data_IF_912624821838
#
_entry.id   IF_912624821838
#
_cell.length_a   1.000
_cell.length_b   1.000
_cell.length_c   1.000
_cell.angle_alpha   90.00
_cell.angle_beta   90.00
_cell.angle_gamma   90.00
#
_symmetry.space_group_name_H-M   'P 1'
#
loop_
_entity.id
_entity.type
_entity.pdbx_description
1 polymer ?
#
# COMPACT_ATOMS: atom_id res chain seq x y z
N UNK A 1 7.08 -12.23 -11.57
CA UNK A 1 8.64 -12.94 -10.94
C UNK A 1 8.57 -13.12 -9.73
N UNK A 2 8.56 -14.94 -9.55
CA UNK A 2 8.74 -15.55 -8.69
C UNK A 2 9.94 -14.98 -7.82
N UNK A 3 9.74 -15.52 -6.41
CA UNK A 3 11.45 -14.93 -4.93
C UNK A 3 12.14 -15.87 -5.80
N UNK A 4 12.67 -17.08 -5.93
CA UNK A 4 13.46 -17.34 -6.92
C UNK A 4 14.30 -16.62 -7.97
N UNK A 5 13.33 -16.33 -8.63
CA UNK A 5 13.93 -15.46 -9.66
C UNK A 5 14.70 -13.63 -9.29
N UNK A 6 13.99 -13.60 -8.05
CA UNK A 6 13.97 -12.11 -7.46
C UNK A 6 15.62 -12.53 -6.54
N UNK A 7 15.84 -13.33 -6.11
CA UNK A 7 17.28 -13.81 -5.56
C UNK A 7 18.30 -14.34 -6.44
N UNK A 8 17.87 -14.55 -7.82
CA UNK A 8 19.31 -15.01 -8.60
C UNK A 8 19.53 -13.48 -9.15
N UNK A 9 18.77 -12.35 -9.28
CA UNK A 9 19.14 -10.98 -9.41
C UNK A 9 20.47 -10.20 -8.49
N UNK A 10 21.29 -9.25 -9.40
CA UNK A 10 22.20 -8.57 -8.85
C UNK A 10 21.41 -7.81 -7.16
N UNK A 11 21.98 -7.29 -6.69
CA UNK A 11 21.26 -6.58 -5.48
C UNK A 11 20.65 -5.38 -5.50
N UNK A 12 21.24 -4.57 -6.12
CA UNK A 12 20.67 -3.22 -6.91
C UNK A 12 19.26 -3.40 -7.69
N UNK A 13 19.46 -4.37 -8.42
CA UNK A 13 18.02 -4.69 -9.29
C UNK A 13 17.08 -5.66 -8.51
N UNK A 14 17.30 -6.45 -7.36
CA UNK A 14 16.33 -7.09 -6.41
C UNK A 14 15.03 -5.65 -5.69
N UNK A 15 16.67 -4.39 -5.09
CA UNK A 15 15.42 -3.08 -4.77
C UNK A 15 14.70 -2.79 -5.90
N UNK A 16 15.00 -2.42 -7.16
CA UNK A 16 14.33 -2.11 -8.24
C UNK A 16 13.15 -2.21 -8.34
N UNK A 17 13.49 -3.66 -8.40
CA UNK A 17 12.14 -4.80 -8.82
C UNK A 17 11.21 -4.42 -7.47
N UNK A 18 11.58 -5.00 -6.26
CA UNK A 18 10.48 -4.93 -5.29
C UNK A 18 10.07 -3.38 -4.84
N UNK A 19 10.41 -2.16 -5.29
CA UNK A 19 9.88 -1.17 -5.07
C UNK A 19 8.71 -1.03 -6.61
N UNK A 20 9.35 -0.96 -7.67
CA UNK A 20 8.47 -1.29 -8.56
C UNK A 20 6.56 -1.82 -8.15
N UNK A 21 7.36 -3.15 -7.41
CA UNK A 21 5.98 -4.37 -6.76
C UNK A 21 5.38 -3.43 -6.03
N UNK A 22 6.05 -2.63 -4.85
CA UNK A 22 5.41 -1.94 -3.83
C UNK A 22 4.74 -1.02 -4.63
N UNK A 23 4.77 0.04 -5.61
CA UNK A 23 4.32 0.99 -6.34
C UNK A 23 2.77 0.51 -7.37
N UNK A 24 3.01 -0.85 -7.89
CA UNK A 24 2.31 -1.17 -8.88
C UNK A 24 0.95 -1.91 -7.85
N UNK A 25 1.34 -2.17 -6.56
CA UNK A 25 0.16 -3.18 -5.85
C UNK A 25 -0.41 -2.15 -5.00
N UNK A 26 0.66 -1.28 -4.46
CA UNK A 26 -0.31 0.06 -3.97
C UNK A 26 -1.80 0.65 -4.50
N UNK A 27 -1.16 0.94 -6.36
CA UNK A 27 -2.20 1.53 -7.24
C UNK A 27 -3.57 0.34 -6.99
N UNK A 28 -3.27 -1.01 -7.31
CA UNK A 28 -4.17 -1.75 -7.08
C UNK A 28 -4.95 -1.61 -5.80
N UNK A 29 -4.72 -1.29 -4.51
CA UNK A 29 -4.95 -1.15 -3.27
C UNK A 29 -5.69 0.28 -3.33
N UNK A 30 -5.39 1.83 -3.98
CA UNK A 30 -6.45 2.58 -4.11
C UNK A 30 -7.30 2.24 -4.75
N UNK A 31 -7.19 1.29 -5.83
CA UNK A 31 -8.23 0.63 -6.73
C UNK A 31 -9.60 0.13 -5.79
N UNK A 32 -8.73 -0.87 -5.03
CA UNK A 32 -9.98 -1.59 -4.32
C UNK A 32 -10.30 -0.36 -3.57
N UNK A 33 -9.63 0.37 -3.16
CA UNK A 33 -10.31 1.86 -2.06
C UNK A 33 -11.45 2.17 -2.55
N UNK A 34 -11.45 2.71 -3.54
CA UNK A 34 -12.50 3.17 -5.00
C UNK A 34 -13.70 2.47 -5.10
N UNK A 35 -13.64 1.15 -5.43
CA UNK A 35 -14.42 0.07 -5.04
C UNK A 35 -14.86 0.19 -3.78
N UNK A 36 -14.17 0.08 -2.74
CA UNK A 36 -15.45 -0.14 -1.55
C UNK A 36 -16.06 0.76 -1.33
N UNK A 37 -15.32 2.94 -1.56
CA UNK A 37 -16.00 3.53 -1.74
C UNK A 37 -17.69 3.66 -2.67
N UNK A 38 -17.45 3.30 -3.84
CA UNK A 38 -18.44 3.24 -4.71
C UNK A 38 -19.74 2.29 -3.89
N UNK A 39 -19.20 0.83 -3.68
CA UNK A 39 -20.44 0.13 -2.88
C UNK A 39 -20.83 0.39 -1.57
N UNK A 40 -20.25 1.39 -1.11
CA UNK A 40 -20.62 2.20 0.19
C UNK A 40 -21.86 3.26 -0.32
N UNK A 41 -21.61 3.48 -1.21
CA UNK A 41 -22.86 4.54 -1.87
C UNK A 41 -23.99 3.40 -2.99
N UNK A 42 -23.85 2.46 -2.85
CA UNK A 42 -24.95 1.29 -3.66
C UNK A 42 -24.20 1.42 -5.39
N UNK A 43 -23.20 1.34 -5.83
CA UNK A 43 -22.76 1.70 -6.66
C UNK A 43 -21.90 1.00 -7.19
N UNK A 44 -21.68 0.15 -8.24
CA UNK A 44 -20.61 -0.29 -8.93
C UNK A 44 -20.29 -0.35 -10.29
N UNK A 45 -20.54 1.08 -10.71
CA UNK A 45 -20.41 1.11 -12.21
C UNK A 45 -18.87 1.89 -12.28
N UNK A 46 -18.27 2.06 -13.60
CA UNK A 46 -16.98 2.57 -13.30
C UNK A 46 -16.90 4.00 -13.65
N UNK A 47 -18.31 4.66 -13.13
CA UNK A 47 -18.16 6.45 -13.15
C UNK A 47 -18.36 6.83 -11.67
N UNK A 48 -18.58 5.39 -11.06
CA UNK A 48 -18.39 5.55 -9.64
C UNK A 48 -17.26 5.57 -8.88
N UNK A 49 -16.34 4.87 -9.47
CA UNK A 49 -14.82 4.27 -8.58
C UNK A 49 -14.52 5.94 -9.20
N UNK A 50 -14.33 6.65 -10.33
CA UNK A 50 -13.68 7.82 -10.40
C UNK A 50 -14.50 8.96 -9.32
N UNK A 51 -15.30 9.06 -9.23
CA UNK A 51 -16.64 10.01 -8.35
C UNK A 51 -15.64 10.01 -6.31
N UNK A 52 -14.65 8.54 -6.71
CA UNK A 52 -14.00 8.56 -5.16
C UNK A 52 -13.32 9.65 -5.48
N UNK A 53 -12.59 10.11 -3.90
CA UNK A 53 -11.91 11.03 -3.80
C UNK A 53 -10.27 10.94 -3.90
N UNK A 54 -9.63 11.63 -4.82
CA UNK A 54 -7.86 11.41 -5.44
C UNK A 54 -7.32 11.37 -4.55
N UNK A 55 -7.36 11.83 -3.42
CA UNK A 55 -6.44 11.58 -2.22
C UNK A 55 -6.77 10.70 -0.98
N UNK A 56 -5.92 9.73 -1.51
CA UNK A 56 -5.93 9.02 -0.48
C UNK A 56 -6.25 8.97 1.11
N UNK A 57 -5.86 9.63 1.66
CA UNK A 57 -6.38 10.19 3.23
C UNK A 57 -7.64 10.42 3.02
N UNK A 58 -8.21 11.53 2.26
CA UNK A 58 -9.53 11.95 2.16
C UNK A 58 -10.53 10.67 1.65
N UNK A 59 -10.28 9.35 0.91
CA UNK A 59 -10.31 8.53 0.36
C UNK A 59 -10.76 7.18 1.29
N UNK A 60 -9.92 7.48 2.26
CA UNK A 60 -9.93 6.37 3.65
C UNK A 60 -11.15 6.95 5.02
N UNK A 61 -10.80 8.69 4.73
CA UNK A 61 -11.86 8.94 5.93
C UNK A 61 -13.46 8.76 5.45
N UNK A 62 -13.78 9.31 4.45
CA UNK A 62 -14.87 8.78 3.70
C UNK A 62 -15.52 7.83 3.59
N UNK A 63 -14.93 6.71 2.95
CA UNK A 63 -14.86 5.35 3.74
C UNK A 63 -15.89 5.27 5.14
N UNK A 64 -14.84 5.24 5.94
CA UNK A 64 -15.34 5.32 7.51
C UNK A 64 -16.40 6.08 7.74
N UNK A 65 -16.43 7.48 7.33
CA UNK A 65 -17.66 8.18 7.01
C UNK A 65 -18.77 7.57 6.56
N UNK A 66 -18.47 7.06 5.59
CA UNK A 66 -20.06 6.13 4.74
C UNK A 66 -20.46 5.27 5.19
N UNK A 67 -19.38 3.94 5.76
CA UNK A 67 -19.59 2.83 6.71
C UNK A 67 -20.48 3.15 7.57
N UNK A 68 -20.12 4.13 8.65
CA UNK A 68 -20.76 4.06 9.72
C UNK A 68 -21.94 4.57 9.39
N UNK A 69 -22.44 5.12 8.89
CA UNK A 69 -24.26 5.51 7.83
C UNK A 69 -24.84 4.32 7.09
N UNK A 70 -23.97 3.33 6.77
CA UNK A 70 -24.61 2.25 6.22
C UNK A 70 -25.21 1.48 7.02
N UNK A 71 -26.55 1.43 6.98
CA UNK A 71 -27.67 0.76 8.03
C UNK A 71 -27.43 -1.25 8.13
N UNK A 72 -27.79 -1.25 6.75
CA UNK A 72 -28.13 -2.62 5.95
C UNK A 72 -26.97 -3.76 6.71
N UNK A 73 -25.96 -3.71 7.18
CA UNK A 73 -24.86 -4.56 7.91
C UNK A 73 -25.25 -4.57 9.68
N UNK A 74 -24.61 -5.48 9.97
CA UNK A 74 -24.62 -6.08 11.39
C UNK A 74 -23.03 -5.54 12.37
N UNK A 75 -23.19 -5.57 13.28
CA UNK A 75 -22.14 -4.43 13.76
C UNK A 75 -20.77 -5.49 13.94
N UNK A 76 -20.35 -6.76 13.66
CA UNK A 76 -19.68 -7.23 13.26
C UNK A 76 -19.00 -6.92 12.07
N UNK A 77 -19.78 -6.95 10.99
CA UNK A 77 -19.64 -6.61 9.61
C UNK A 77 -18.93 -5.48 9.62
N UNK A 78 -18.95 -4.28 10.13
CA UNK A 78 -19.44 -2.85 10.11
C UNK A 78 -18.28 -3.15 10.64
N UNK A 79 -17.61 -3.82 11.93
CA UNK A 79 -16.28 -3.39 12.90
C UNK A 79 -15.02 -4.86 11.59
N UNK A 80 -15.31 -5.14 10.78
CA UNK A 80 -14.54 -6.08 10.22
C UNK A 80 -14.24 -5.28 8.79
N UNK A 81 -14.84 -4.63 7.94
CA UNK A 81 -14.87 -3.51 7.03
C UNK A 81 -13.98 -2.36 7.57
N UNK A 82 -14.19 -1.75 8.72
CA UNK A 82 -13.71 -0.37 9.51
C UNK A 82 -11.91 -1.56 9.47
N UNK A 83 -11.92 -2.66 10.42
CA UNK A 83 -10.40 -3.01 10.09
C UNK A 83 -9.79 -2.92 9.08
N UNK A 84 -10.43 -3.74 7.63
CA UNK A 84 -9.88 -3.40 6.29
C UNK A 84 -9.29 -2.24 6.21
N UNK A 85 -10.61 -1.04 6.01
CA UNK A 85 -9.81 -0.11 5.98
C UNK A 85 -8.82 0.88 6.79
N UNK A 86 -8.66 -0.01 7.73
CA UNK A 86 -7.44 0.52 8.83
C UNK A 86 -6.11 0.11 8.66
N UNK A 87 -5.92 -1.43 7.80
CA UNK A 87 -4.92 -2.01 7.69
C UNK A 87 -4.93 -1.68 6.01
N UNK A 88 -5.55 -1.71 5.66
CA UNK A 88 -5.02 -0.33 4.25
C UNK A 88 -4.15 0.69 4.64
N UNK A 89 -5.15 1.58 5.43
CA UNK A 89 -4.62 2.90 6.06
C UNK A 89 -2.90 2.83 6.38
N UNK A 90 -2.82 1.66 6.77
CA UNK A 90 -1.56 1.57 7.51
C UNK A 90 -0.53 0.96 6.80
N UNK A 91 -0.52 -0.22 5.56
CA UNK A 91 0.04 -0.25 4.72
C UNK A 91 -0.06 0.63 3.78
N UNK A 92 -0.60 1.58 3.49
CA UNK A 92 -0.02 2.65 2.59
C UNK A 92 0.79 3.67 3.50
N UNK A 93 0.70 4.01 4.65
CA UNK A 93 1.78 4.99 5.60
C UNK A 93 3.12 4.32 5.72
N UNK A 94 2.98 2.85 5.46
CA UNK A 94 4.64 2.15 5.68
C UNK A 94 5.35 1.99 4.27
N UNK A 95 4.20 1.51 2.97
CA UNK A 95 5.24 2.10 1.75
C UNK A 95 5.72 3.25 1.17
N UNK A 96 5.45 4.21 2.38
CA UNK A 96 5.77 5.36 2.25
C UNK A 96 7.44 5.90 2.58
N UNK A 97 7.51 5.16 3.45
CA UNK A 97 8.92 4.58 4.15
C UNK A 97 9.64 4.35 2.75
N UNK A 98 9.27 3.16 2.33
CA UNK A 98 10.24 2.31 1.20
C UNK A 98 10.36 3.21 -0.42
N UNK A 99 9.29 4.65 -0.22
CA UNK A 99 9.19 4.87 -1.24
C UNK A 99 10.07 6.57 -1.03
N UNK A 100 10.25 6.76 0.39
CA UNK A 100 10.91 8.56 0.55
C UNK A 100 12.27 8.08 1.30
N UNK A 101 12.05 6.82 1.90
CA UNK A 101 13.98 6.97 2.56
C UNK A 101 14.55 5.66 1.69
N UNK A 102 14.37 5.42 0.96
CA UNK A 102 15.41 4.70 -0.40
C UNK A 102 15.82 5.96 -1.31
N UNK A 103 15.35 6.76 -1.54
CA UNK A 103 15.37 7.91 -2.32
C UNK A 103 17.15 8.51 -1.35
N UNK A 104 16.48 8.89 0.12
CA UNK A 104 17.72 9.42 0.61
C UNK A 104 19.18 8.58 0.93
N UNK A 105 18.72 7.40 1.03
CA UNK A 105 19.96 5.93 0.95
C UNK A 105 20.50 6.38 -0.15
N UNK A 106 20.09 6.65 -1.53
CA UNK A 106 20.74 6.55 -2.87
C UNK A 106 21.16 8.05 -2.97
N UNK A 107 20.50 8.98 -2.38
CA UNK A 107 21.18 10.49 -2.54
C UNK A 107 22.16 10.17 -1.06
N UNK A 108 22.51 9.87 -0.20
CA UNK A 108 23.92 9.51 0.37
C UNK A 108 24.92 8.46 -0.37
N UNK A 109 24.37 7.66 -0.90
CA UNK A 109 25.20 7.09 -1.77
C UNK A 109 26.39 7.76 -3.00
N UNK A 110 25.21 8.22 -3.74
CA UNK A 110 25.69 9.74 -4.63
C UNK A 110 26.35 10.44 -4.49
N UNK A 111 26.05 10.82 -2.72
CA UNK A 111 27.27 12.48 -2.23
C UNK A 111 28.44 11.16 -1.91
N UNK A 112 28.86 10.68 -2.15
CA UNK A 112 30.49 9.50 -2.03
C UNK A 112 31.40 10.51 -2.92
N UNK A 113 32.07 11.60 -2.39
CA UNK A 113 32.57 12.37 -2.97
C UNK A 113 33.60 11.71 -3.90
N UNK A 114 34.10 11.14 -3.93
CA UNK A 114 35.34 9.44 -4.62
C UNK A 114 34.01 9.02 -5.91
N UNK A 115 32.76 9.35 -6.01
CA UNK A 115 32.66 8.80 -7.42
C UNK A 115 31.47 10.02 -8.21
N UNK A 116 31.56 11.04 -7.57
CA UNK A 116 31.24 12.27 -8.07
C UNK A 116 31.88 12.68 -8.94
N UNK A 117 32.98 12.30 -8.48
CA UNK A 117 34.19 12.88 -9.53
C UNK A 117 34.50 12.97 -11.20
N UNK A 118 33.79 11.74 -11.25
CA UNK A 118 33.78 10.88 -13.09
C UNK A 118 33.17 11.11 -13.94
N UNK A 119 31.85 11.92 -13.96
CA UNK A 119 31.07 12.14 -14.77
C UNK A 119 29.88 13.23 -14.80
N UNK A 120 29.52 13.96 -14.01
CA UNK A 120 28.07 14.62 -14.03
C UNK A 120 28.37 16.15 -13.52
N UNK A 121 28.37 17.05 -14.48
CA UNK A 121 28.68 18.82 -14.45
C UNK A 121 27.15 18.56 -13.64
N UNK A 122 27.38 19.51 -12.60
CA UNK A 122 26.41 19.94 -11.44
C UNK A 122 25.47 20.78 -12.38
N UNK A 123 24.09 20.36 -12.56
CA UNK A 123 23.05 20.95 -12.95
C UNK A 123 22.30 22.04 -11.93
N UNK A 124 22.24 23.49 -11.47
CA UNK A 124 21.87 23.67 -10.54
C UNK A 124 20.42 23.60 -10.21
N UNK A 125 19.68 22.82 -10.51
CA UNK A 125 18.02 22.36 -10.24
C UNK A 125 18.10 21.27 -9.81
N UNK A 126 19.10 20.45 -8.85
CA UNK A 126 19.31 18.85 -7.97
C UNK A 126 19.28 19.75 -6.64
N UNK A 127 19.38 20.59 -6.44
CA UNK A 127 19.38 21.41 -4.74
C UNK A 127 17.78 21.37 -4.48
N UNK A 128 16.40 21.62 -5.76
CA UNK A 128 15.45 21.99 -5.65
C UNK A 128 14.53 20.65 -4.75
N UNK A 129 15.62 18.96 -5.16
CA UNK A 129 14.52 18.06 -5.00
C UNK A 129 14.86 17.51 -3.93
N UNK A 130 16.15 17.75 -3.67
CA UNK A 130 16.87 17.77 -2.31
C UNK A 130 16.06 18.00 -1.45
N UNK A 131 16.08 19.50 -1.16
CA UNK A 131 15.05 20.39 -0.43
C UNK A 131 13.57 20.13 -0.15
N UNK A 132 13.06 19.22 -1.09
CA UNK A 132 11.72 19.18 -0.77
C UNK A 132 11.16 17.71 -0.19
N UNK A 133 12.19 17.06 -0.19
CA UNK A 133 11.94 15.30 0.81
C UNK A 133 11.97 15.89 2.26
N UNK A 134 13.30 16.48 2.71
CA UNK A 134 13.52 16.61 3.73
C UNK A 134 12.74 17.74 4.74
N UNK A 135 11.93 18.08 4.48
CA UNK A 135 10.58 18.95 5.48
C UNK A 135 8.79 18.59 5.48
N UNK A 136 8.94 17.17 6.49
CA UNK A 136 8.04 17.17 6.93
C UNK A 136 8.53 17.32 8.00
N UNK A 137 7.79 18.67 9.05
CA UNK A 137 7.90 18.97 10.33
C UNK A 137 8.07 17.94 11.86
N UNK A 138 7.69 17.05 11.09
CA UNK A 138 7.69 15.90 11.86
C UNK A 138 7.72 14.15 11.03
N UNK A 139 8.53 14.41 9.97
CA UNK A 139 8.95 12.84 9.11
C UNK A 139 10.12 12.18 10.75
N UNK A 140 9.60 10.89 10.18
CA UNK A 140 10.26 9.73 11.66
C UNK A 140 11.32 9.60 11.13
N UNK A 141 12.37 9.54 12.10
CA UNK A 141 13.85 9.27 11.87
C UNK A 141 14.22 7.97 10.38
N UNK A 142 14.95 8.74 9.95
CA UNK A 142 15.84 7.64 8.64
C UNK A 142 15.87 6.34 9.21
N UNK A 143 15.25 5.15 8.92
CA UNK A 143 15.51 4.07 9.60
C UNK A 143 16.33 3.08 8.81
N UNK A 144 16.91 1.82 8.88
CA UNK A 144 17.39 1.32 7.87
C UNK A 144 16.49 0.47 7.49
N UNK A 145 16.12 0.19 6.47
CA UNK A 145 15.20 -1.07 6.10
C UNK A 145 16.09 -1.85 5.01
N UNK A 146 15.39 -3.25 5.54
CA UNK A 146 16.17 -4.52 4.53
C UNK A 146 15.22 -4.57 3.55
N UNK A 147 15.94 -5.81 2.75
CA UNK A 147 15.12 -6.31 1.40
C UNK A 147 13.91 -7.38 1.99
N UNK A 148 13.99 -7.27 2.95
CA UNK A 148 12.66 -8.69 3.58
C UNK A 148 11.95 -8.28 3.98
N UNK A 149 12.50 -6.72 4.54
CA UNK A 149 11.07 -6.23 4.74
C UNK A 149 10.25 -5.49 4.08
N UNK A 150 10.57 -4.94 2.89
CA UNK A 150 10.49 -4.44 1.74
C UNK A 150 9.58 -5.71 1.09
N UNK A 151 10.05 -7.00 0.92
CA UNK A 151 8.87 -7.78 0.37
C UNK A 151 8.09 -8.30 1.65
N UNK A 152 7.74 -8.54 2.33
CA UNK A 152 6.89 -8.05 3.73
C UNK A 152 6.07 -7.32 3.79
N UNK A 153 6.27 -5.96 3.26
CA UNK A 153 5.32 -5.16 2.91
C UNK A 153 4.98 -5.28 1.94
N UNK A 154 5.44 -5.51 0.56
CA UNK A 154 4.53 -6.27 -0.68
C UNK A 154 3.49 -6.80 -0.26
N UNK A 155 3.89 -8.15 0.98
CA UNK A 155 2.86 -9.24 1.45
C UNK A 155 1.70 -8.24 2.02
N UNK A 156 1.82 -7.30 2.69
CA UNK A 156 1.01 -6.42 3.49
C UNK A 156 -0.05 -5.54 2.27
N UNK A 157 0.95 -5.10 1.77
CA UNK A 157 -0.40 -4.07 0.53
C UNK A 157 -1.46 -5.13 0.02
N UNK A 158 -0.81 -6.51 -0.42
CA UNK A 158 -1.86 -7.10 -0.85
C UNK A 158 -2.81 -8.09 -0.32
N UNK A 159 -2.42 -8.03 0.79
CA UNK A 159 -3.22 -8.80 2.26
C UNK A 159 -4.47 -7.46 2.21
N UNK A 160 -3.97 -6.85 2.61
CA UNK A 160 -4.96 -5.19 2.54
C UNK A 160 -5.62 -5.13 1.60
N UNK A 161 -5.43 -4.90 0.47
CA UNK A 161 -6.08 -4.62 -0.81
C UNK A 161 -6.91 -5.98 -1.02
N UNK A 162 -6.65 -7.65 -0.77
CA UNK A 162 -7.75 -7.98 -0.85
C UNK A 162 -9.27 -8.28 0.40
N UNK A 163 -8.45 -7.82 1.56
CA UNK A 163 -9.40 -7.44 2.38
C UNK A 163 -10.53 -6.33 1.97
N UNK A 164 -9.86 -5.32 1.47
CA UNK A 164 -10.80 -3.99 0.43
C UNK A 164 -11.66 -5.06 -0.49
N UNK A 165 -11.26 -5.54 -1.37
CA UNK A 165 -12.17 -6.34 -2.40
C UNK A 165 -13.06 -7.55 -1.81
N UNK A 166 -12.55 -7.97 -0.69
CA UNK A 166 -13.88 -8.73 0.08
C UNK A 166 -15.03 -7.90 0.70
N UNK A 167 -14.74 -6.48 1.58
CA UNK A 167 -15.31 -5.95 1.76
C UNK A 167 -16.36 -5.52 0.75
N UNK A 168 -15.64 -4.88 -0.14
CA UNK A 168 -16.55 -4.34 -1.38
C UNK A 168 -17.32 -5.56 -1.62
N UNK A 169 -17.30 -6.76 -2.37
CA UNK A 169 -18.24 -7.70 -2.74
C UNK A 169 -19.22 -8.36 -1.27
N UNK A 170 -18.82 -8.21 -0.21
CA UNK A 170 -19.93 -8.40 0.92
C UNK A 170 -21.08 -7.06 0.76
N UNK A 171 -20.12 -6.24 0.73
CA UNK A 171 -21.18 -4.94 0.37
C UNK A 171 -22.30 -5.09 -1.03
N UNK A 172 -21.97 -5.84 -1.75
CA UNK A 172 -22.17 -5.88 -3.49
C UNK A 172 -23.20 -7.05 -3.62
N UNK A 173 -22.59 -8.36 -2.39
CA UNK A 173 -23.17 -9.69 -3.31
C UNK A 173 -23.61 -10.35 -1.89
N UNK A 174 -23.19 -9.80 -0.78
CA UNK A 174 -23.20 -10.58 0.54
C UNK A 174 -22.37 -11.89 0.91
N UNK A 175 -21.08 -11.94 -0.14
CA UNK A 175 -20.10 -12.86 -0.53
C UNK A 175 -19.03 -12.64 0.28
N UNK A 176 -18.30 -13.29 0.65
CA UNK A 176 -16.15 -13.46 0.88
C UNK A 176 -16.89 -13.40 2.39
N UNK A 177 -17.51 -13.10 3.20
CA UNK A 177 -17.21 -12.89 4.87
C UNK A 177 -16.02 -13.76 5.53
N UNK A 178 -16.07 -14.93 5.20
CA UNK A 178 -15.00 -15.67 5.95
C UNK A 178 -13.72 -14.83 5.36
N UNK A 179 -13.05 -14.34 4.28
CA UNK A 179 -11.91 -13.53 4.11
C UNK A 179 -12.26 -12.31 4.91
N UNK A 180 -12.84 -11.30 5.04
CA UNK A 180 -13.50 -10.37 5.74
C UNK A 180 -12.93 -10.38 7.43
N UNK A 181 -13.49 -11.66 8.09
CA UNK A 181 -13.49 -11.93 9.52
C UNK A 181 -12.66 -12.34 9.87
N UNK A 182 -11.32 -12.87 9.23
CA UNK A 182 -10.53 -13.84 9.52
C UNK A 182 -8.95 -13.46 9.02
N UNK A 183 -8.05 -13.93 9.57
CA UNK A 183 -6.53 -13.46 9.23
C UNK A 183 -6.49 -13.50 7.60
N UNK A 184 -5.94 -12.71 6.94
CA UNK A 184 -5.61 -12.65 5.70
C UNK A 184 -3.91 -12.51 4.88
N UNK A 185 -3.40 -13.60 4.43
CA UNK A 185 -1.87 -13.42 4.45
C UNK A 185 -1.85 -13.29 2.89
N UNK A 186 -1.01 -12.37 2.48
CA UNK A 186 -1.09 -12.06 1.01
C UNK A 186 0.20 -12.20 0.45
N UNK A 187 0.78 -13.31 -0.65
CA UNK A 187 1.80 -13.27 -1.07
C UNK A 187 2.56 -12.37 -1.78
N UNK A 188 3.57 -12.99 -2.11
CA UNK A 188 4.91 -12.47 -3.30
C UNK A 188 3.92 -12.26 -4.67
N UNK A 189 3.33 -13.36 -5.42
CA UNK A 189 2.41 -13.50 -6.56
C UNK A 189 1.58 -12.61 -6.29
N UNK A 190 0.73 -12.12 -5.53
CA UNK A 190 -0.37 -10.61 -5.45
C UNK A 190 -1.68 -11.87 -5.24
N UNK A 191 -1.30 -13.06 -4.58
CA UNK A 191 -2.92 -13.81 -4.27
C UNK A 191 -2.72 -13.50 -2.53
N UNK A 192 -4.11 -14.17 -2.07
CA UNK A 192 -3.82 -13.86 -0.56
C UNK A 192 -4.75 -15.58 0.02
N UNK A 193 -4.39 -15.99 0.51
CA UNK A 193 -5.09 -16.80 1.72
C UNK A 193 -5.82 -16.23 2.75
N UNK A 194 -7.40 -17.16 2.95
CA UNK A 194 -7.31 -17.06 4.35
C UNK A 194 -7.01 -17.97 5.02
N UNK A 195 -6.55 -17.64 6.24
CA UNK A 195 -6.03 -18.32 7.31
C UNK A 195 -7.54 -18.79 8.28
N UNK A 196 -7.83 -19.67 8.52
CA UNK A 196 -9.32 -19.91 9.40
C UNK A 196 -8.62 -19.73 10.76
N UNK A 197 -9.18 -19.16 11.56
CA UNK A 197 -9.15 -19.45 12.53
C UNK A 197 -9.42 -20.88 13.12
N UNK A 198 -8.89 -21.63 13.30
CA UNK A 198 -9.31 -22.90 13.78
C UNK A 198 -9.08 -22.66 15.10
N UNK A 199 -9.80 -23.34 15.70
CA UNK A 199 -11.16 -23.12 16.93
C UNK A 199 -10.35 -23.34 18.46
N UNK A 200 -10.73 -22.22 18.97
CA UNK A 200 -10.17 -22.17 20.42
C UNK A 200 -11.49 -22.02 20.92
#
# INVERSE_FOLDING_TARGET
MDRDQLKALPASDRWVFVRGRIVSDSVDMDAALRGLHAALRGRDDRKALLDAPANWTEAVKKCRQLLDRYEPIDADMRGAIHSAIDAAAEAWSERNRYMHDLLDARIQGEDDPSRIAENVEPRADDDRYRFRLARQKDAPEVESVSLDDAIREVESIVAAMWRLRAARNFLAYGSWQSMLRGHVEGDWEGNASWVGSDDD
#
